data_IF_800600723335
#
_entry.id   IF_800600723335
#
_cell.length_a   1.000
_cell.length_b   1.000
_cell.length_c   1.000
_cell.angle_alpha   90.00
_cell.angle_beta   90.00
_cell.angle_gamma   90.00
#
_symmetry.space_group_name_H-M   'P 1'
#
loop_
_entity.id
_entity.type
_entity.pdbx_description
1 polymer ?
#
# COMPACT_ATOMS: atom_id res chain seq x y z
N UNK A 1 -0.23 -14.56 -12.56
CA UNK A 1 1.31 -13.93 -11.96
C UNK A 1 0.58 -12.74 -12.46
N UNK A 2 0.36 -11.23 -11.30
CA UNK A 2 -0.04 -10.24 -11.59
C UNK A 2 1.18 -9.31 -12.58
N UNK A 3 0.97 -8.37 -13.01
CA UNK A 3 1.95 -7.78 -13.66
C UNK A 3 2.71 -6.10 -12.82
N UNK A 4 3.83 -6.27 -13.03
CA UNK A 4 4.44 -5.22 -12.14
C UNK A 4 4.01 -3.68 -12.16
N UNK A 5 2.71 -3.05 -12.87
CA UNK A 5 1.80 -2.01 -12.96
C UNK A 5 0.77 -2.07 -11.74
N UNK A 6 0.10 -3.85 -11.64
CA UNK A 6 -0.77 -3.92 -10.96
C UNK A 6 -0.12 -4.18 -9.21
N UNK A 7 0.87 -4.65 -9.71
CA UNK A 7 1.62 -4.50 -7.80
C UNK A 7 1.63 -3.19 -7.48
N UNK A 8 2.27 -2.35 -8.29
CA UNK A 8 2.39 -0.92 -8.28
C UNK A 8 0.94 -0.37 -8.04
N UNK A 9 0.07 -0.14 -8.28
CA UNK A 9 -1.27 0.32 -8.00
C UNK A 9 -1.87 -0.52 -6.97
N UNK A 10 -1.69 -1.68 -6.65
CA UNK A 10 -2.33 -2.45 -5.44
C UNK A 10 -1.72 -1.46 -4.29
N UNK A 11 -0.31 -1.87 -4.30
CA UNK A 11 0.19 -1.23 -2.33
C UNK A 11 -0.06 0.62 -2.93
N UNK A 12 -0.02 1.08 -4.29
CA UNK A 12 -0.65 2.54 -3.65
C UNK A 12 -1.57 2.80 -3.10
N UNK A 13 -2.51 1.94 -3.85
CA UNK A 13 -3.92 2.05 -2.90
C UNK A 13 -4.36 1.77 -1.59
N UNK A 14 -3.52 0.85 -1.24
CA UNK A 14 -3.51 0.15 0.30
C UNK A 14 -2.88 1.64 0.84
N UNK A 15 -1.70 1.93 0.26
CA UNK A 15 -1.19 2.91 1.57
C UNK A 15 -2.01 4.24 1.74
N UNK A 16 -2.40 4.44 0.06
CA UNK A 16 -3.40 5.74 0.59
C UNK A 16 -5.05 5.58 1.69
N UNK A 17 -5.27 4.72 0.63
CA UNK A 17 -6.21 3.65 2.11
C UNK A 17 -5.86 3.83 3.49
N UNK A 18 -4.81 3.74 4.04
CA UNK A 18 -4.57 4.21 5.57
C UNK A 18 -4.21 5.19 5.58
N UNK A 19 -3.82 6.25 4.94
CA UNK A 19 -3.11 7.60 5.24
C UNK A 19 -4.86 7.99 5.49
N UNK A 20 -5.68 8.07 4.29
CA UNK A 20 -7.11 8.57 4.40
C UNK A 20 -7.41 8.39 5.28
N UNK A 21 -7.46 6.92 5.70
CA UNK A 21 -8.34 6.59 7.36
C UNK A 21 -8.27 7.11 8.88
N UNK A 22 -6.69 7.51 8.64
CA UNK A 22 -6.20 8.35 10.15
C UNK A 22 -5.93 9.72 10.25
N UNK A 23 -6.33 10.14 8.65
CA UNK A 23 -6.58 11.82 8.99
C UNK A 23 -7.55 11.93 8.31
N UNK A 24 -8.20 12.91 8.54
CA UNK A 24 -9.72 13.73 8.02
C UNK A 24 -8.70 14.42 6.96
N UNK A 25 -9.30 14.35 5.74
CA UNK A 25 -8.77 15.03 4.21
C UNK A 25 -8.11 16.58 4.97
N UNK A 26 -8.72 17.30 5.64
CA UNK A 26 -8.07 18.59 6.61
C UNK A 26 -7.31 19.05 6.72
N UNK A 27 -7.15 17.64 7.27
CA UNK A 27 -5.88 17.59 8.41
C UNK A 27 -4.76 17.22 8.09
N UNK A 28 -4.49 16.25 6.72
CA UNK A 28 -3.32 16.41 5.68
C UNK A 28 -2.97 17.68 5.21
N UNK A 29 -1.60 17.86 5.23
CA UNK A 29 -1.13 19.00 5.03
C UNK A 29 -0.03 18.71 3.34
N UNK A 30 0.18 17.40 3.86
CA UNK A 30 0.43 16.93 2.49
C UNK A 30 1.26 15.49 2.59
N UNK A 31 1.03 15.07 1.61
CA UNK A 31 1.44 13.20 1.43
C UNK A 31 1.79 12.59 0.35
N UNK A 32 2.93 12.15 0.44
CA UNK A 32 3.44 11.43 -1.14
C UNK A 32 4.17 10.19 -0.60
N UNK A 33 3.47 9.23 -1.65
CA UNK A 33 3.53 7.58 -1.73
C UNK A 33 4.12 7.36 -2.38
N UNK A 34 5.67 6.85 -2.73
CA UNK A 34 6.30 6.40 -4.16
C UNK A 34 6.79 5.21 -3.67
N UNK A 35 6.01 4.34 -5.02
CA UNK A 35 6.05 2.79 -5.36
C UNK A 35 6.82 2.20 -5.65
N UNK A 36 7.82 1.25 -6.05
CA UNK A 36 8.52 1.01 -7.12
C UNK A 36 8.31 -0.31 -7.01
N UNK A 37 7.90 -1.16 -8.00
CA UNK A 37 8.11 -2.79 -8.33
C UNK A 37 9.30 -3.05 -9.54
N UNK A 38 10.11 -3.91 -9.05
CA UNK A 38 11.23 -3.89 -10.01
C UNK A 38 11.91 -4.97 -9.38
N UNK A 39 12.75 -5.88 -10.54
CA UNK A 39 13.09 -7.18 -10.06
C UNK A 39 12.64 -8.26 -9.45
N UNK A 40 11.30 -8.30 -9.22
CA UNK A 40 10.25 -8.66 -8.11
C UNK A 40 10.47 -8.81 -6.85
N UNK A 41 11.42 -7.45 -6.48
CA UNK A 41 11.43 -6.44 -5.12
C UNK A 41 10.38 -5.57 -5.11
N UNK A 42 9.50 -5.32 -4.13
CA UNK A 42 8.78 -4.14 -3.46
C UNK A 42 9.52 -2.86 -2.80
N UNK A 43 9.56 -1.82 -3.56
CA UNK A 43 9.80 -0.65 -2.86
C UNK A 43 9.07 0.41 -2.25
N UNK A 44 8.50 0.91 -1.23
CA UNK A 44 7.27 1.66 -0.98
C UNK A 44 8.21 2.41 0.21
N UNK A 45 8.08 4.21 -0.26
CA UNK A 45 8.54 5.47 0.79
C UNK A 45 7.22 5.85 0.62
N UNK A 46 6.84 6.03 2.11
CA UNK A 46 5.52 6.74 2.28
C UNK A 46 6.56 7.99 3.33
N UNK A 47 5.90 9.30 2.76
CA UNK A 47 5.95 10.54 3.74
C UNK A 47 4.61 11.58 3.89
N UNK A 48 4.27 11.39 5.39
CA UNK A 48 2.78 11.82 5.63
C UNK A 48 3.69 13.43 6.51
N UNK A 49 2.83 14.73 6.06
CA UNK A 49 3.24 15.87 6.71
C UNK A 49 1.88 16.42 6.95
N UNK A 50 1.66 15.71 8.36
CA UNK A 50 0.50 16.14 9.67
C UNK A 50 1.32 17.07 10.26
N UNK A 51 0.26 17.65 11.04
CA UNK A 51 0.27 18.75 12.29
C UNK A 51 1.04 17.95 13.62
N UNK A 52 1.84 18.35 14.27
CA UNK A 52 2.31 17.66 15.14
C UNK A 52 1.31 17.47 16.71
N UNK A 53 0.00 18.66 16.49
CA UNK A 53 -0.88 18.76 17.22
C UNK A 53 -2.22 17.48 17.23
N UNK A 54 -1.82 16.70 15.83
CA UNK A 54 -2.80 16.09 15.61
C UNK A 54 -3.04 14.66 16.77
N UNK A 55 -4.34 14.06 16.89
CA UNK A 55 -3.98 12.72 17.44
C UNK A 55 -3.81 11.78 16.69
N UNK A 56 -2.88 11.17 15.54
CA UNK A 56 -2.07 10.36 14.89
C UNK A 56 -0.72 11.02 14.63
N UNK A 57 0.26 10.07 14.73
CA UNK A 57 1.81 10.56 14.76
C UNK A 57 1.78 10.12 13.24
N UNK A 58 2.39 10.91 12.81
CA UNK A 58 2.61 10.99 11.17
C UNK A 58 3.48 9.64 10.94
N UNK A 59 4.41 9.51 11.58
CA UNK A 59 5.69 8.58 11.74
C UNK A 59 4.95 7.41 11.10
N UNK A 60 4.13 6.71 12.57
CA UNK A 60 3.45 5.49 12.90
C UNK A 60 2.64 5.38 11.76
N UNK A 61 1.69 6.41 11.00
CA UNK A 61 0.74 6.65 10.43
C UNK A 61 1.29 5.73 8.48
N UNK A 62 2.62 6.46 8.35
CA UNK A 62 3.67 6.24 7.52
C UNK A 62 4.27 5.06 7.39
N UNK A 63 4.62 4.21 8.49
CA UNK A 63 5.08 3.16 8.65
C UNK A 63 3.72 1.95 8.73
N UNK A 64 2.36 1.91 8.78
CA UNK A 64 1.15 1.58 8.89
C UNK A 64 0.92 1.67 7.35
N UNK A 65 0.64 2.60 6.85
CA UNK A 65 0.97 2.81 5.58
C UNK A 65 1.73 1.68 4.66
N UNK A 66 2.67 1.82 4.74
CA UNK A 66 3.60 0.68 3.71
C UNK A 66 3.62 -0.45 3.99
N UNK A 67 3.11 -0.96 5.47
CA UNK A 67 2.68 -2.22 5.91
C UNK A 67 1.64 -2.80 5.16
N UNK A 68 0.50 -1.98 4.93
CA UNK A 68 -0.20 -2.25 4.59
C UNK A 68 -0.15 -2.29 2.62
N UNK A 69 0.56 -1.60 2.37
CA UNK A 69 1.12 -1.86 1.06
C UNK A 69 1.27 -3.28 0.60
N UNK A 70 2.63 -3.53 1.42
CA UNK A 70 3.36 -4.75 1.20
C UNK A 70 2.15 -5.86 1.18
N UNK A 71 1.32 -6.10 2.41
CA UNK A 71 0.15 -6.75 2.90
C UNK A 71 -1.00 -7.31 1.50
N UNK A 72 -1.26 -5.93 1.04
CA UNK A 72 -2.20 -6.01 -0.45
C UNK A 72 -1.42 -6.53 -1.45
N UNK A 73 0.02 -6.06 -1.54
CA UNK A 73 0.78 -6.95 -2.73
C UNK A 73 0.91 -8.27 -2.52
N UNK A 74 0.70 -8.97 -1.09
CA UNK A 74 1.20 -10.40 -0.90
C UNK A 74 -0.20 -11.01 -0.80
N UNK A 75 -1.20 -10.86 -0.51
CA UNK A 75 -2.76 -10.78 -1.08
C UNK A 75 -2.65 -10.74 -2.52
N UNK A 76 -2.69 -10.03 -2.91
CA UNK A 76 -2.73 -10.22 -4.89
C UNK A 76 -1.83 -11.43 -5.51
N UNK A 77 -0.85 -11.45 -5.21
CA UNK A 77 0.08 -13.02 -5.38
C UNK A 77 -0.57 -14.01 -4.96
N UNK A 78 -1.69 -13.91 -3.55
CA UNK A 78 -2.21 -15.04 -3.10
C UNK A 78 -2.91 -15.58 -3.94
N UNK A 79 -3.77 -14.91 -4.17
CA UNK A 79 -5.42 -14.22 -4.88
C UNK A 79 -5.52 -15.05 -6.61
N UNK A 80 -4.09 -14.55 -6.84
CA UNK A 80 -3.38 -15.10 -8.45
C UNK A 80 -3.03 -16.53 -8.32
N UNK A 81 -2.14 -16.93 -7.48
CA UNK A 81 -1.88 -18.49 -7.10
C UNK A 81 -3.29 -19.62 -6.81
N UNK A 82 -3.80 -18.69 -5.93
CA UNK A 82 -5.59 -19.67 -6.08
C UNK A 82 -6.30 -20.14 -7.73
N UNK A 83 -5.85 -19.04 -8.61
CA UNK A 83 -6.62 -18.41 -9.37
C UNK A 83 -6.23 -19.57 -10.47
N UNK A 84 -5.10 -19.93 -10.35
CA UNK A 84 -4.18 -20.80 -11.39
C UNK A 84 -4.67 -22.67 -10.70
N UNK A 85 -4.69 -22.55 -9.64
CA UNK A 85 -5.30 -23.96 -8.64
C UNK A 85 -6.48 -24.45 -9.09
N UNK A 86 -7.64 -23.47 -9.46
CA UNK A 86 -8.85 -23.86 -9.60
C UNK A 86 -9.02 -24.66 -10.94
N UNK A 87 -7.73 -23.92 -11.71
CA UNK A 87 -8.07 -24.72 -13.60
C UNK A 87 -7.85 -25.82 -13.70
N UNK A 88 -6.75 -26.67 -12.31
CA UNK A 88 -6.32 -28.07 -12.95
C UNK A 88 -7.60 -29.30 -12.56
N UNK A 89 -9.01 -28.74 -12.46
CA UNK A 89 -9.95 -29.64 -11.87
C UNK A 89 -11.20 -29.53 -13.10
N UNK A 90 -10.95 -30.24 -14.13
CA UNK A 90 -11.53 -30.88 -15.02
C UNK A 90 -11.19 -31.67 -16.15
#
# INVERSE_FOLDING_TARGET
MPTDAEVVETAAEAAEGVIFARYKQSEVRDFDVTVTFEDGVLDVDVYVNAPEDGESDSEAVADEAARAAQDAVDELFAEDANADADTDAV
#
